data_IF_937834407593
#
_entry.id   IF_937834407593
#
_cell.length_a   1.000
_cell.length_b   1.000
_cell.length_c   1.000
_cell.angle_alpha   90.00
_cell.angle_beta   90.00
_cell.angle_gamma   90.00
#
_symmetry.space_group_name_H-M   'P 1'
#
loop_
_entity.id
_entity.type
_entity.pdbx_description
1 polymer ?
#
# COMPACT_ATOMS: atom_id res chain seq x y z
N UNK A 1 2.91 -10.77 23.51
CA UNK A 1 2.79 -10.00 22.62
C UNK A 1 2.65 -9.52 20.65
N UNK A 2 1.48 -10.30 20.53
CA UNK A 2 0.86 -10.40 19.46
C UNK A 2 -0.30 -9.79 19.22
N UNK A 3 -0.99 -8.79 19.15
CA UNK A 3 -1.82 -8.45 18.85
C UNK A 3 -1.53 -6.63 17.79
N UNK A 4 -0.69 -6.65 16.85
CA UNK A 4 -0.71 -5.54 16.07
C UNK A 4 -0.71 -5.93 14.31
N UNK A 5 -1.66 -7.23 14.33
CA UNK A 5 -1.56 -7.54 12.93
C UNK A 5 -2.85 -6.65 11.99
N UNK A 6 -3.39 -5.66 12.18
CA UNK A 6 -4.78 -5.43 12.08
C UNK A 6 -5.17 -4.02 11.97
N UNK A 7 -4.31 -3.39 12.09
CA UNK A 7 -4.01 -1.88 12.68
C UNK A 7 -4.10 -1.17 11.00
N UNK A 8 -4.97 -0.56 10.99
CA UNK A 8 -5.03 0.43 9.86
C UNK A 8 -4.01 1.34 9.80
N UNK A 9 -2.92 2.16 8.93
CA UNK A 9 -2.16 2.77 9.24
C UNK A 9 -2.57 3.86 8.04
N UNK A 10 -2.96 5.03 9.18
CA UNK A 10 -2.97 6.57 8.25
C UNK A 10 -1.94 7.16 7.93
N UNK A 11 -1.50 7.35 7.10
CA UNK A 11 0.06 8.20 6.59
C UNK A 11 -1.00 9.64 5.17
N UNK A 12 -0.23 10.55 6.21
CA UNK A 12 -0.96 11.95 5.38
C UNK A 12 0.08 12.24 3.85
N UNK A 13 -0.88 12.95 3.29
CA UNK A 13 0.17 13.20 1.83
C UNK A 13 1.07 14.16 1.86
N UNK A 14 0.71 14.85 2.87
CA UNK A 14 2.82 15.73 3.59
C UNK A 14 3.21 14.70 3.71
N UNK A 15 3.06 13.62 4.82
CA UNK A 15 4.33 12.93 5.31
C UNK A 15 4.76 11.78 4.26
N UNK A 16 4.17 11.44 3.10
CA UNK A 16 4.26 10.77 1.88
C UNK A 16 5.38 11.39 1.25
N UNK A 17 5.40 12.68 1.18
CA UNK A 17 5.69 14.05 0.11
C UNK A 17 7.26 13.72 0.17
N UNK A 18 7.39 13.25 2.22
CA UNK A 18 9.15 13.93 2.43
C UNK A 18 9.52 12.38 2.24
N UNK A 19 9.27 11.90 1.98
CA UNK A 19 9.62 10.32 1.39
C UNK A 19 9.88 10.04 -0.26
N UNK A 20 9.28 10.72 -0.95
CA UNK A 20 9.13 10.86 -2.00
C UNK A 20 10.19 12.27 -2.70
N UNK A 21 11.69 11.85 -3.01
CA UNK A 21 12.34 12.68 -4.06
C UNK A 21 11.20 13.41 -5.20
N UNK A 22 10.46 14.41 -5.31
CA UNK A 22 9.22 14.38 -6.30
C UNK A 22 10.30 15.97 -6.99
N UNK A 23 10.57 15.43 -7.84
CA UNK A 23 10.85 16.17 -9.59
C UNK A 23 10.47 17.67 -9.93
N UNK A 24 9.04 17.67 -9.33
CA UNK A 24 8.27 18.82 -9.30
C UNK A 24 7.13 19.17 -8.42
N UNK A 25 6.64 19.58 -7.73
CA UNK A 25 5.52 20.33 -7.01
C UNK A 25 4.25 19.63 -7.79
N UNK A 26 4.11 18.34 -7.33
CA UNK A 26 2.40 18.20 -7.82
C UNK A 26 1.55 18.76 -7.36
N UNK A 27 0.29 18.71 -7.88
CA UNK A 27 -1.19 19.20 -7.37
C UNK A 27 -1.94 17.61 -6.85
N UNK A 28 -2.61 17.97 -5.83
CA UNK A 28 -3.14 17.22 -4.88
C UNK A 28 -3.61 16.15 -5.84
N UNK A 29 -4.71 16.60 -7.11
CA UNK A 29 -5.00 15.22 -8.03
C UNK A 29 -4.17 14.60 -8.97
N UNK A 30 -2.76 14.69 -9.10
CA UNK A 30 -1.59 14.59 -9.72
C UNK A 30 -1.17 13.31 -8.79
N UNK A 31 -0.99 13.61 -7.40
CA UNK A 31 -0.70 13.17 -6.35
C UNK A 31 -0.95 11.74 -5.90
N UNK A 32 -2.55 12.33 -5.96
CA UNK A 32 -3.17 10.99 -5.82
C UNK A 32 -3.15 9.85 -6.77
N UNK A 33 -3.32 10.32 -8.40
CA UNK A 33 -2.95 9.92 -8.90
C UNK A 33 -1.94 8.58 -8.89
N UNK A 34 -1.10 9.52 -8.63
CA UNK A 34 0.60 8.71 -8.55
C UNK A 34 0.24 7.65 -7.50
N UNK A 35 -0.07 7.64 -6.33
CA UNK A 35 -0.59 7.37 -5.42
C UNK A 35 -1.31 5.58 -5.69
N UNK A 36 -2.68 5.88 -6.49
CA UNK A 36 -3.29 5.02 -7.20
C UNK A 36 -2.30 4.23 -8.36
N UNK A 37 -1.79 4.76 -8.86
CA UNK A 37 -0.76 4.15 -10.10
C UNK A 37 0.51 3.00 -9.38
N UNK A 38 0.82 3.56 -8.11
CA UNK A 38 1.63 2.83 -7.25
C UNK A 38 1.11 1.64 -6.65
N UNK A 39 -0.47 1.19 -5.93
CA UNK A 39 -1.17 0.66 -5.52
C UNK A 39 -1.34 -0.64 -7.32
N UNK A 40 -1.61 0.21 -8.01
CA UNK A 40 -1.91 -0.89 -9.69
C UNK A 40 -0.48 -1.87 -9.69
N UNK A 41 0.70 -1.18 -9.99
CA UNK A 41 1.77 -2.11 -10.25
C UNK A 41 2.20 -3.18 -8.84
N UNK A 42 1.68 -2.62 -7.40
CA UNK A 42 2.13 -3.87 -6.47
C UNK A 42 0.66 -4.36 -6.81
N UNK A 43 -0.42 -4.50 -7.15
CA UNK A 43 -1.00 -5.39 -7.17
C UNK A 43 -0.85 -6.33 -8.39
N UNK A 44 0.32 -6.05 -9.29
CA UNK A 44 0.18 -6.72 -10.35
C UNK A 44 1.62 -7.64 -10.14
N UNK A 45 2.17 -7.01 -9.03
CA UNK A 45 3.41 -7.63 -8.12
C UNK A 45 2.97 -8.73 -7.08
N UNK A 46 1.64 -9.75 -7.65
CA UNK A 46 1.26 -11.31 -6.20
C UNK A 46 2.40 -11.64 -6.28
N UNK A 47 2.54 -12.00 -5.36
CA UNK A 47 3.25 -12.98 -4.18
C UNK A 47 2.62 -14.41 -4.62
N UNK A 48 3.53 -15.62 -5.25
CA UNK A 48 3.22 -16.33 -5.78
C UNK A 48 4.11 -17.99 -4.56
N UNK A 49 3.29 -18.54 -3.93
CA UNK A 49 4.29 -19.51 -3.48
C UNK A 49 3.80 -20.73 -3.80
N UNK A 50 4.82 -21.55 -4.64
CA UNK A 50 4.42 -23.19 -4.79
C UNK A 50 5.36 -24.18 -3.79
N UNK A 51 4.26 -25.05 -3.33
CA UNK A 51 4.55 -26.21 -2.64
C UNK A 51 4.30 -27.25 -2.82
N UNK A 52 4.80 -27.79 -3.92
CA UNK A 52 4.31 -29.72 -4.47
C UNK A 52 3.10 -28.57 -5.77
N UNK A 53 1.84 -29.45 -4.83
CA UNK A 53 1.09 -29.12 -5.92
C UNK A 53 -0.03 -28.07 -5.30
N UNK A 54 0.69 -27.48 -3.99
CA UNK A 54 -0.36 -26.28 -3.62
C UNK A 54 0.45 -24.76 -3.90
N UNK A 55 -0.45 -23.88 -4.59
CA UNK A 55 -0.14 -22.77 -5.20
C UNK A 55 -1.19 -21.47 -4.34
N UNK A 56 0.18 -20.81 -3.62
CA UNK A 56 -0.78 -19.25 -2.94
C UNK A 56 0.00 -18.58 -3.42
N UNK A 57 -1.69 -17.77 -3.47
CA UNK A 57 -1.27 -16.36 -4.08
C UNK A 57 -2.03 -15.01 -3.02
N UNK A 58 -1.00 -13.85 -3.00
CA UNK A 58 -1.79 -12.77 -1.88
C UNK A 58 -0.42 -11.71 -2.66
N UNK A 59 -1.26 -10.39 -1.82
CA UNK A 59 -0.62 -9.05 -2.26
C UNK A 59 -0.33 -8.22 -1.39
N UNK A 60 0.66 -7.33 -1.11
CA UNK A 60 0.71 -6.56 0.45
C UNK A 60 0.17 -5.99 0.76
N UNK A 61 -1.25 -5.15 0.32
CA UNK A 61 -1.66 -4.76 0.96
C UNK A 61 -3.13 -5.34 0.44
N UNK A 62 -3.96 -5.51 2.01
CA UNK A 62 -5.24 -5.93 2.48
C UNK A 62 -6.14 -5.29 2.00
N UNK A 63 -5.28 -3.88 2.21
CA UNK A 63 -6.73 -2.47 2.39
C UNK A 63 -6.03 -1.38 1.47
N UNK A 64 -6.14 -1.05 0.34
CA UNK A 64 -5.86 0.23 0.23
C UNK A 64 -6.46 1.34 -0.03
N UNK A 65 -6.70 2.58 0.71
CA UNK A 65 -7.80 3.30 0.67
C UNK A 65 -7.04 5.25 0.00
N UNK A 66 -7.46 5.76 -0.99
CA UNK A 66 -6.76 7.25 -0.91
C UNK A 66 -7.82 7.87 -0.77
N UNK A 67 -7.95 8.90 0.42
CA UNK A 67 -9.12 10.05 0.51
C UNK A 67 -8.38 11.02 -0.23
N UNK A 68 -8.94 11.98 -1.16
CA UNK A 68 -8.03 13.00 -2.08
C UNK A 68 -8.89 13.97 -1.13
N UNK A 69 -9.79 14.41 0.03
CA UNK A 69 -10.97 15.56 0.72
C UNK A 69 -9.52 15.68 1.64
N UNK A 70 -9.62 14.30 2.62
CA UNK A 70 -8.88 14.48 3.64
C UNK A 70 -7.21 14.64 3.53
N UNK A 71 -7.23 14.17 2.28
CA UNK A 71 -5.38 13.98 1.75
C UNK A 71 -4.59 12.86 2.47
N UNK A 72 -5.30 11.86 2.77
CA UNK A 72 -4.58 10.53 3.36
C UNK A 72 -4.96 9.32 2.93
N UNK A 73 -3.98 8.89 3.11
CA UNK A 73 -3.75 7.19 2.34
C UNK A 73 -4.11 6.63 3.75
N UNK A 74 -4.43 5.23 3.66
CA UNK A 74 -5.12 4.43 4.43
C UNK A 74 -4.72 3.02 3.98
N UNK A 75 -4.22 2.27 4.26
CA UNK A 75 -3.21 0.88 4.29
C UNK A 75 -3.46 0.06 5.40
N UNK A 76 -3.95 -1.22 5.04
CA UNK A 76 -3.19 -2.57 5.52
C UNK A 76 -2.58 -3.45 5.13
N UNK A 77 -0.95 -3.87 5.97
CA UNK A 77 -0.49 -4.79 5.39
C UNK A 77 -1.51 -6.82 5.29
N UNK A 78 -0.74 -6.95 4.29
CA UNK A 78 -1.60 -8.62 4.21
C UNK A 78 -1.08 -9.10 5.05
N UNK A 79 -1.67 -10.51 5.85
CA UNK A 79 -1.26 -10.86 7.64
C UNK A 79 -0.29 -12.06 6.78
N UNK A 80 -0.13 -12.45 5.87
CA UNK A 80 0.66 -13.27 5.49
C UNK A 80 2.10 -12.77 4.66
N UNK A 81 2.65 -11.21 5.00
CA UNK A 81 3.42 -11.04 5.24
C UNK A 81 3.98 -11.10 6.58
N UNK A 82 2.99 -10.80 8.04
CA UNK A 82 4.39 -11.16 8.94
C UNK A 82 4.99 -12.36 9.21
N UNK A 83 4.87 -13.17 8.60
CA UNK A 83 5.64 -14.56 8.78
C UNK A 83 6.32 -14.85 7.90
N UNK A 84 7.30 -13.96 7.13
CA UNK A 84 8.83 -13.62 6.10
C UNK A 84 9.38 -12.78 6.83
#
# INVERSE_FOLDING_TARGET
>A
VKEKGIEIIEVSFLELKKYINLKKKHSNIEFMKSIINVNKKLLALNFTFVEGNVVEQFTLFKKFKVDGDNKILYVSVNEDFFFY
#
